data_IF_930853631550
#
_entry.id   IF_930853631550
#
_cell.length_a   1.000
_cell.length_b   1.000
_cell.length_c   1.000
_cell.angle_alpha   90.00
_cell.angle_beta   90.00
_cell.angle_gamma   90.00
#
_symmetry.space_group_name_H-M   'P 1'
#
loop_
_entity.id
_entity.type
_entity.pdbx_description
1 polymer ?
#
# COMPACT_ATOMS: atom_id res chain seq x y z
N UNK A 1 36.00 -16.67 -24.05
CA UNK A 1 37.48 -16.38 -24.71
C UNK A 1 38.18 -15.31 -24.11
N UNK A 2 39.24 -15.10 -23.92
CA UNK A 2 40.04 -14.28 -23.29
C UNK A 2 40.61 -13.28 -24.32
N UNK A 3 39.64 -13.49 -25.88
CA UNK A 3 40.08 -12.57 -26.49
C UNK A 3 39.35 -10.87 -26.74
N UNK A 4 38.23 -10.98 -25.85
CA UNK A 4 37.33 -10.02 -25.98
C UNK A 4 37.66 -9.43 -24.00
N UNK A 5 38.58 -9.45 -23.79
CA UNK A 5 38.70 -9.06 -22.33
C UNK A 5 38.81 -7.30 -22.34
N UNK A 6 39.23 -6.48 -23.06
CA UNK A 6 39.37 -5.20 -22.79
C UNK A 6 37.76 -4.80 -23.71
N UNK A 7 37.03 -5.00 -24.74
CA UNK A 7 36.10 -4.78 -25.24
C UNK A 7 34.79 -4.62 -23.95
N UNK A 8 34.82 -6.40 -23.23
CA UNK A 8 34.09 -6.22 -21.67
C UNK A 8 34.42 -5.53 -21.23
N UNK A 9 35.52 -5.57 -20.51
CA UNK A 9 36.04 -4.21 -19.65
C UNK A 9 34.86 -2.23 -19.86
N UNK A 10 35.53 -2.67 -21.49
CA UNK A 10 34.89 -1.14 -21.96
C UNK A 10 33.28 -1.06 -21.47
N UNK A 11 32.79 -2.01 -21.51
CA UNK A 11 30.98 -1.82 -21.80
C UNK A 11 30.95 -2.16 -20.38
N UNK A 12 31.77 -2.93 -19.50
CA UNK A 12 31.08 -2.95 -17.79
C UNK A 12 31.66 -1.50 -17.60
N UNK A 13 32.66 -0.36 -17.70
CA UNK A 13 32.74 0.76 -17.19
C UNK A 13 31.53 1.72 -18.03
N UNK A 14 31.09 1.44 -18.95
CA UNK A 14 30.19 2.14 -19.59
C UNK A 14 29.01 1.72 -19.17
N UNK A 15 28.85 0.39 -18.54
CA UNK A 15 27.43 0.18 -18.03
C UNK A 15 27.21 0.45 -16.53
N UNK A 16 28.57 0.41 -15.74
CA UNK A 16 28.60 1.00 -14.65
C UNK A 16 28.61 3.17 -14.13
N UNK A 17 28.94 3.57 -15.76
CA UNK A 17 29.10 4.92 -15.81
C UNK A 17 27.08 5.39 -16.09
N UNK A 18 26.63 4.38 -16.51
CA UNK A 18 25.16 4.86 -17.23
C UNK A 18 24.41 4.49 -15.22
N UNK A 19 24.62 3.18 -15.06
CA UNK A 19 24.17 3.24 -13.49
C UNK A 19 24.48 3.99 -13.09
N UNK A 20 25.31 4.90 -12.56
CA UNK A 20 25.73 5.93 -11.79
C UNK A 20 24.40 6.83 -11.74
N UNK A 21 25.19 7.37 -13.61
CA UNK A 21 24.30 8.14 -14.11
C UNK A 21 22.67 8.39 -13.39
N UNK A 22 21.68 7.16 -13.58
CA UNK A 22 20.43 6.69 -13.83
C UNK A 22 19.95 6.77 -12.11
N UNK A 23 21.26 6.11 -11.25
CA UNK A 23 20.53 6.40 -9.86
C UNK A 23 21.42 7.51 -9.45
N UNK A 24 21.92 8.44 -9.70
CA UNK A 24 21.92 9.52 -9.21
C UNK A 24 21.11 10.76 -10.03
N UNK A 25 20.54 10.73 -10.96
CA UNK A 25 18.94 10.92 -11.64
C UNK A 25 17.68 10.86 -10.78
N UNK A 26 17.70 9.07 -10.94
CA UNK A 26 16.59 8.71 -9.55
C UNK A 26 16.85 9.76 -8.27
N UNK A 27 17.67 9.58 -7.37
CA UNK A 27 18.29 10.13 -6.13
C UNK A 27 17.48 11.87 -6.01
N UNK A 28 17.37 12.12 -7.22
CA UNK A 28 17.18 13.85 -7.38
C UNK A 28 15.86 14.22 -7.63
N UNK A 29 14.88 12.78 -8.62
CA UNK A 29 13.64 13.10 -8.26
C UNK A 29 13.01 12.96 -7.56
N UNK A 30 13.51 11.69 -6.23
CA UNK A 30 13.05 11.21 -5.25
C UNK A 30 12.87 12.29 -4.13
N UNK A 31 13.89 13.63 -4.27
CA UNK A 31 14.70 14.24 -3.51
C UNK A 31 13.63 15.55 -3.58
N UNK A 32 13.08 15.79 -4.85
CA UNK A 32 12.07 16.77 -5.52
C UNK A 32 10.97 16.44 -5.44
N UNK A 33 10.41 15.33 -5.31
CA UNK A 33 9.53 14.33 -5.38
C UNK A 33 8.86 14.62 -3.78
N UNK A 34 9.46 14.29 -2.77
CA UNK A 34 9.40 14.25 -1.72
C UNK A 34 9.27 15.52 -0.96
N UNK A 35 10.22 16.88 -1.30
CA UNK A 35 9.72 17.85 -0.91
C UNK A 35 8.54 18.56 -1.47
N UNK A 36 7.96 18.48 -2.25
CA UNK A 36 6.98 18.93 -3.15
C UNK A 36 5.98 17.93 -1.89
N UNK A 37 5.67 16.78 -2.13
CA UNK A 37 4.79 16.41 -1.05
C UNK A 37 4.97 16.60 0.16
N UNK A 38 5.73 17.23 1.13
CA UNK A 38 5.91 17.52 2.49
C UNK A 38 5.44 18.94 2.07
N UNK A 39 5.54 19.97 1.23
CA UNK A 39 4.99 20.85 0.52
C UNK A 39 3.89 20.91 0.41
N UNK A 40 2.80 20.38 0.31
CA UNK A 40 0.78 20.23 0.03
C UNK A 40 0.71 19.13 1.47
N UNK A 41 1.49 19.37 2.82
CA UNK A 41 1.17 18.91 3.53
C UNK A 41 1.33 17.39 3.77
N UNK A 42 2.00 16.54 3.23
CA UNK A 42 2.31 15.34 3.15
C UNK A 42 1.29 14.40 2.97
N UNK A 43 0.32 14.58 2.09
CA UNK A 43 -1.09 13.77 1.93
C UNK A 43 -0.74 12.81 0.88
N UNK A 44 0.10 12.96 -0.05
CA UNK A 44 0.34 11.86 -1.25
C UNK A 44 1.02 11.05 -0.70
N UNK A 45 0.78 9.20 -1.06
CA UNK A 45 1.89 8.25 -0.45
C UNK A 45 3.63 8.78 -1.30
N UNK A 46 4.56 8.41 -0.25
CA UNK A 46 5.75 8.05 -0.58
C UNK A 46 6.32 7.20 -2.10
N UNK A 47 7.22 7.89 -2.70
CA UNK A 47 7.58 6.77 -4.19
C UNK A 47 7.70 5.11 -3.71
N UNK A 48 7.00 4.34 -4.31
CA UNK A 48 7.52 3.09 -4.30
C UNK A 48 8.60 2.27 -4.56
N UNK A 49 9.74 1.85 -3.58
CA UNK A 49 11.09 1.55 -4.18
C UNK A 49 11.37 0.36 -4.97
N UNK A 50 11.77 0.63 -6.24
CA UNK A 50 11.74 0.20 -7.72
C UNK A 50 12.56 -1.08 -7.35
N UNK A 51 13.51 -1.07 -6.71
CA UNK A 51 14.29 -2.48 -6.48
C UNK A 51 13.71 -3.35 -5.58
N UNK A 52 13.25 -3.00 -4.49
CA UNK A 52 12.25 -3.48 -3.74
C UNK A 52 11.10 -4.54 -4.11
N UNK A 53 10.49 -3.79 -5.45
CA UNK A 53 9.48 -4.28 -5.95
C UNK A 53 9.48 -4.86 -6.65
N UNK A 54 10.94 -4.68 -7.33
CA UNK A 54 11.75 -6.13 -8.52
C UNK A 54 11.80 -6.85 -7.88
N UNK A 55 12.10 -7.17 -6.35
CA UNK A 55 12.77 -8.39 -5.77
C UNK A 55 10.91 -9.58 -5.33
N UNK A 56 10.78 -8.62 -5.02
CA UNK A 56 8.77 -9.25 -4.84
C UNK A 56 8.65 -9.44 -5.67
N UNK A 57 8.56 -9.19 -6.95
CA UNK A 57 7.84 -9.72 -8.09
C UNK A 57 8.06 -10.75 -8.86
N UNK A 58 9.77 -10.89 -9.28
CA UNK A 58 10.81 -11.36 -9.46
C UNK A 58 10.53 -12.87 -9.74
N UNK A 59 10.14 -13.56 -8.86
CA UNK A 59 9.58 -14.45 -8.34
C UNK A 59 8.37 -15.30 -9.09
N UNK A 60 7.57 -14.47 -9.57
CA UNK A 60 6.06 -14.79 -9.85
C UNK A 60 6.24 -14.56 -11.48
N UNK A 61 7.00 -13.53 -11.40
CA UNK A 61 6.92 -12.29 -13.06
C UNK A 61 8.57 -11.99 -13.12
N UNK A 62 9.16 -13.03 -13.88
CA UNK A 62 10.16 -12.51 -14.48
C UNK A 62 10.24 -10.92 -14.97
N UNK A 63 11.45 -10.03 -14.11
CA UNK A 63 11.69 -8.46 -14.22
C UNK A 63 11.93 -8.05 -15.41
N UNK A 64 12.80 -9.26 -15.94
CA UNK A 64 13.09 -9.11 -17.77
C UNK A 64 12.35 -9.24 -18.80
N UNK A 65 11.09 -9.76 -18.39
CA UNK A 65 10.00 -9.51 -19.26
C UNK A 65 10.01 -8.62 -19.73
N UNK A 66 10.42 -8.05 -21.01
CA UNK A 66 9.59 -7.08 -21.52
C UNK A 66 8.46 -6.35 -21.94
N UNK A 67 7.90 -5.29 -22.54
CA UNK A 67 6.46 -5.32 -23.17
C UNK A 67 5.30 -4.64 -21.96
N UNK A 68 5.98 -4.34 -20.86
CA UNK A 68 5.18 -3.46 -20.17
C UNK A 68 5.41 -3.32 -18.44
N UNK A 69 4.37 -3.22 -17.31
CA UNK A 69 4.67 -3.36 -16.27
C UNK A 69 4.01 -4.52 -15.33
N UNK A 70 3.97 -5.10 -16.03
CA UNK A 70 3.17 -7.15 -15.59
C UNK A 70 3.92 -7.12 -14.34
N UNK A 71 5.16 -7.14 -14.05
CA UNK A 71 6.02 -7.69 -13.31
C UNK A 71 5.92 -6.82 -11.98
N UNK A 72 5.92 -5.25 -12.06
CA UNK A 72 5.54 -4.37 -11.41
C UNK A 72 3.80 -4.40 -10.81
N UNK A 73 2.51 -4.97 -11.57
CA UNK A 73 1.71 -5.27 -11.12
C UNK A 73 1.51 -6.26 -10.24
N UNK A 74 2.28 -7.21 -10.30
CA UNK A 74 2.38 -8.25 -9.39
C UNK A 74 3.37 -8.00 -8.01
N UNK A 75 4.12 -7.02 -8.48
CA UNK A 75 4.87 -6.97 -7.32
C UNK A 75 4.14 -5.54 -6.28
N UNK A 76 3.66 -4.46 -7.28
CA UNK A 76 2.62 -3.59 -5.91
C UNK A 76 1.77 -4.38 -5.30
N UNK A 77 0.80 -5.63 -5.79
CA UNK A 77 0.11 -6.23 -5.01
C UNK A 77 0.96 -6.79 -3.83
N UNK A 78 1.89 -7.60 -4.07
CA UNK A 78 2.27 -7.86 -2.90
C UNK A 78 2.80 -7.07 -1.86
N UNK A 79 3.02 -5.47 -2.47
CA UNK A 79 3.88 -4.97 -1.91
C UNK A 79 3.03 -3.87 -1.03
N UNK A 80 2.26 -3.60 -1.44
CA UNK A 80 0.18 -2.64 -0.68
C UNK A 80 0.02 -3.85 0.58
N UNK A 81 -0.06 -5.09 0.04
CA UNK A 81 -1.03 -6.14 1.36
C UNK A 81 0.54 -6.59 2.08
N UNK A 82 1.84 -6.67 1.91
CA UNK A 82 2.56 -6.98 2.96
C UNK A 82 3.11 -6.19 4.01
N UNK A 83 2.98 -4.57 3.63
CA UNK A 83 3.79 -3.55 4.00
C UNK A 83 1.94 -2.43 5.11
N UNK A 84 1.10 -3.37 4.93
CA UNK A 84 -0.38 -2.61 5.29
C UNK A 84 -0.28 -1.25 4.88
N UNK A 85 -1.13 -1.23 3.27
CA UNK A 85 -1.05 -0.26 2.96
C UNK A 85 -2.42 0.07 2.13
N UNK A 86 -2.91 -1.33 1.65
CA UNK A 86 -4.51 -1.63 1.85
C UNK A 86 -5.03 -2.87 1.80
N UNK A 87 -6.10 -2.89 2.16
CA UNK A 87 -7.48 -4.06 2.48
C UNK A 87 -7.63 -4.94 1.01
N UNK A 88 -7.16 -3.84 -0.10
CA UNK A 88 -7.97 -4.98 -1.46
C UNK A 88 -6.78 -3.89 -2.63
N UNK A 89 -6.40 -4.83 -3.66
CA UNK A 89 -5.85 -4.08 -4.27
C UNK A 89 -6.48 -3.84 -5.74
N UNK A 90 -7.12 -3.13 -6.45
CA UNK A 90 -7.83 -3.35 -7.74
C UNK A 90 -6.54 -2.90 -9.09
N UNK A 91 -6.71 -3.99 -9.42
CA UNK A 91 -6.26 -3.58 -11.47
C UNK A 91 -7.31 -3.96 -11.99
N UNK A 92 -7.24 -2.38 -12.67
CA UNK A 92 -7.83 -1.94 -13.56
C UNK A 92 -7.12 -2.15 -15.66
N UNK A 93 -7.20 -2.38 -16.16
CA UNK A 93 -6.31 -2.73 -17.78
C UNK A 93 -7.63 -2.65 -18.80
N UNK A 94 -7.20 -1.86 -19.96
CA UNK A 94 -7.72 -1.78 -21.09
C UNK A 94 -7.55 -3.56 -21.49
N UNK A 95 -8.86 -3.89 -22.29
CA UNK A 95 -8.52 -5.36 -22.60
C UNK A 95 -7.67 -5.15 -23.63
N UNK A 96 -7.30 -6.45 -23.78
CA UNK A 96 -6.68 -7.29 -24.62
C UNK A 96 -4.45 -6.63 -24.83
N UNK A 97 -4.38 -6.09 -23.47
CA UNK A 97 -2.88 -5.44 -22.85
C UNK A 97 -2.56 -6.97 -22.47
N UNK A 98 -1.77 -7.53 -23.00
CA UNK A 98 -1.26 -8.37 -23.30
C UNK A 98 -0.46 -8.98 -21.85
N UNK A 99 0.43 -8.45 -21.51
CA UNK A 99 1.79 -8.10 -20.25
C UNK A 99 0.23 -7.81 -18.53
N UNK A 100 -0.81 -7.58 -18.78
CA UNK A 100 -1.29 -7.37 -18.26
C UNK A 100 -2.26 -8.78 -17.62
N UNK A 101 -2.51 -9.57 -19.13
CA UNK A 101 -3.39 -10.47 -19.09
C UNK A 101 -2.44 -11.67 -18.32
N UNK A 102 -1.29 -11.74 -18.78
CA UNK A 102 0.18 -12.41 -18.16
C UNK A 102 0.34 -12.37 -16.74
N UNK A 103 0.48 -11.16 -16.50
CA UNK A 103 0.10 -10.70 -14.99
C UNK A 103 -0.79 -11.19 -14.14
N UNK A 104 -2.18 -11.38 -14.68
CA UNK A 104 -2.91 -11.82 -13.74
C UNK A 104 -3.15 -13.66 -13.64
N UNK A 105 -2.57 -13.82 -14.76
CA UNK A 105 -2.27 -15.14 -14.60
C UNK A 105 -0.89 -15.61 -13.33
N UNK A 106 0.02 -15.01 -13.14
CA UNK A 106 1.02 -14.76 -12.41
C UNK A 106 0.21 -14.88 -10.92
N UNK A 107 -0.82 -13.81 -10.88
CA UNK A 107 -1.69 -13.75 -9.60
C UNK A 107 -2.39 -14.50 -9.15
N UNK A 108 -3.21 -15.66 -9.68
CA UNK A 108 -3.29 -17.05 -9.33
C UNK A 108 -2.42 -17.33 -8.64
N UNK A 109 -0.91 -17.57 -8.30
CA UNK A 109 -0.08 -18.30 -7.48
C UNK A 109 -0.08 -17.38 -6.23
N UNK A 110 0.37 -15.44 -6.44
CA UNK A 110 0.58 -14.80 -5.37
C UNK A 110 -0.69 -14.50 -4.44
N UNK A 111 -1.91 -14.87 -4.97
CA UNK A 111 -3.52 -15.25 -4.28
C UNK A 111 -3.22 -16.27 -3.40
N UNK A 112 -2.75 -17.35 -3.79
CA UNK A 112 -2.21 -18.55 -3.19
C UNK A 112 -1.44 -18.56 -2.11
N UNK A 113 -0.21 -17.72 -2.69
CA UNK A 113 0.52 -17.95 -1.15
C UNK A 113 0.69 -16.76 0.15
N UNK A 114 -0.55 -15.58 -0.47
CA UNK A 114 -0.74 -14.78 0.27
C UNK A 114 -2.63 -14.74 0.62
N UNK A 115 -3.20 -15.85 1.56
CA UNK A 115 -4.63 -15.90 1.83
C UNK A 115 -5.00 -14.36 1.82
N UNK A 116 -4.57 -13.86 2.74
CA UNK A 116 -5.28 -12.83 2.95
C UNK A 116 -5.42 -11.54 2.13
N UNK A 117 -4.92 -11.77 1.35
CA UNK A 117 -4.99 -10.65 -0.05
C UNK A 117 -6.16 -11.06 -0.87
N UNK A 118 -6.62 -9.79 -0.89
CA UNK A 118 -7.94 -9.09 -1.88
C UNK A 118 -7.10 -8.17 -2.91
N UNK A 119 -7.34 -9.35 -4.18
CA UNK A 119 -6.62 -8.96 -5.48
C UNK A 119 -8.09 -9.15 -6.49
N UNK A 120 -8.47 -7.79 -7.43
CA UNK A 120 -9.31 -8.34 -8.78
C UNK A 120 -8.65 -7.33 -9.85
N UNK A 121 -8.84 -8.02 -10.35
CA UNK A 121 -8.45 -7.65 -11.93
C UNK A 121 -10.07 -7.34 -13.10
N UNK A 122 -10.16 -6.28 -13.51
CA UNK A 122 -11.09 -5.49 -14.04
C UNK A 122 -10.69 -4.71 -15.56
N UNK A 123 -10.98 -5.76 -16.89
CA UNK A 123 -10.55 -5.25 -18.15
C UNK A 123 -11.70 -4.06 -18.24
N UNK A 124 -11.63 -3.19 -18.64
CA UNK A 124 -12.74 -2.40 -19.38
C UNK A 124 -12.71 -2.85 -20.59
N UNK A 125 -13.46 -2.63 -21.11
CA UNK A 125 -14.67 -2.99 -22.59
C UNK A 125 -14.31 -4.69 -23.11
N UNK A 126 -13.58 -5.28 -21.72
CA UNK A 126 -13.24 -6.81 -22.13
C UNK A 126 -14.75 -7.70 -21.32
N UNK A 127 -14.98 -7.13 -20.56
CA UNK A 127 -15.42 -7.73 -19.04
C UNK A 127 -17.18 -6.86 -19.46
N UNK A 128 -18.61 -7.52 -19.30
CA UNK A 128 -19.27 -6.69 -19.03
C UNK A 128 -19.99 -6.30 -18.22
N UNK A 129 -20.54 -4.85 -18.14
CA UNK A 129 -20.47 -4.08 -16.99
C UNK A 129 -21.12 -4.56 -15.87
N UNK A 130 -22.37 -5.29 -16.20
CA UNK A 130 -23.01 -5.82 -14.80
C UNK A 130 -21.97 -6.88 -13.54
N UNK A 131 -21.27 -7.53 -15.36
CA UNK A 131 -20.04 -8.44 -14.18
C UNK A 131 -19.19 -8.01 -13.30
N UNK A 132 -18.61 -6.74 -13.78
CA UNK A 132 -18.01 -6.38 -13.50
C UNK A 132 -18.22 -5.34 -11.77
N UNK A 133 -19.43 -4.52 -12.22
CA UNK A 133 -19.85 -4.14 -11.20
C UNK A 133 -19.78 -5.26 -10.09
N UNK A 134 -20.53 -6.51 -10.18
CA UNK A 134 -21.31 -7.52 -9.26
C UNK A 134 -19.72 -7.61 -8.18
N UNK A 135 -18.66 -7.96 -9.21
CA UNK A 135 -17.41 -8.38 -8.54
C UNK A 135 -16.72 -7.73 -8.15
N UNK A 136 -16.41 -6.38 -8.15
CA UNK A 136 -15.85 -5.08 -7.60
C UNK A 136 -17.30 -5.04 -6.41
N UNK A 137 -18.69 -5.16 -5.86
CA UNK A 137 -19.07 -5.02 -5.37
C UNK A 137 -18.82 -6.36 -4.22
N UNK A 138 -18.81 -7.68 -4.59
CA UNK A 138 -18.22 -8.55 -3.64
C UNK A 138 -16.80 -7.92 -2.89
N UNK A 139 -15.97 -7.70 -4.01
CA UNK A 139 -14.64 -7.81 -3.51
C UNK A 139 -14.33 -6.20 -2.57
N UNK A 140 -15.38 -5.41 -2.90
CA UNK A 140 -15.53 -4.26 -1.59
C UNK A 140 -15.84 -4.61 -0.73
N UNK A 141 -16.71 -5.72 -0.75
CA UNK A 141 -18.00 -5.81 0.63
C UNK A 141 -16.63 -6.64 2.09
N UNK A 142 -16.14 -7.37 1.02
CA UNK A 142 -15.05 -7.80 1.92
C UNK A 142 -13.96 -6.95 2.23
N UNK A 143 -13.40 -6.43 1.89
CA UNK A 143 -12.75 -5.45 2.15
C UNK A 143 -13.03 -4.06 3.31
N UNK A 144 -14.25 -3.74 3.27
CA UNK A 144 -14.88 -3.28 3.96
C UNK A 144 -15.13 -3.89 5.46
N UNK A 145 -15.70 -5.33 5.36
CA UNK A 145 -15.36 -6.29 6.22
C UNK A 145 -14.06 -5.98 7.65
N UNK A 146 -13.39 -6.55 6.43
CA UNK A 146 -11.72 -6.33 6.95
C UNK A 146 -11.10 -4.57 7.52
N UNK A 147 -11.70 -3.97 6.91
CA UNK A 147 -11.75 -2.36 7.81
C UNK A 147 -12.10 -2.08 9.14
N UNK A 148 -13.86 -2.60 9.12
CA UNK A 148 -14.51 -2.85 10.12
C UNK A 148 -14.03 -3.57 11.37
N UNK A 149 -13.14 -4.81 11.07
CA UNK A 149 -12.67 -5.35 12.14
C UNK A 149 -11.78 -4.98 12.45
N UNK A 150 -10.49 -4.70 11.69
CA UNK A 150 -9.38 -3.81 12.53
C UNK A 150 -9.65 -2.80 12.88
N UNK A 151 -10.74 -1.63 12.75
CA UNK A 151 -11.11 -0.75 13.46
C UNK A 151 -11.29 -0.85 14.80
N UNK A 152 -11.98 -1.79 14.80
CA UNK A 152 -13.07 -2.95 15.97
C UNK A 152 -11.22 -3.18 17.16
N UNK A 153 -10.54 -3.40 16.22
CA UNK A 153 -9.43 -4.23 17.03
C UNK A 153 -7.99 -2.84 17.78
N UNK A 154 -8.14 -2.06 16.73
CA UNK A 154 -7.63 -1.04 16.79
C UNK A 154 -8.17 0.08 18.47
N UNK A 155 -9.66 0.17 18.38
CA UNK A 155 -9.91 0.37 19.54
C UNK A 155 -9.46 -0.46 20.39
N UNK A 156 -9.79 -1.40 20.77
CA UNK A 156 -9.53 -2.36 21.83
C UNK A 156 -8.00 -2.63 22.29
N UNK A 157 -7.34 -2.23 21.49
CA UNK A 157 -6.01 -1.99 21.65
C UNK A 157 -5.46 -0.47 22.39
N UNK A 158 -6.18 0.32 22.31
CA UNK A 158 -6.36 1.27 23.01
C UNK A 158 -6.16 1.29 24.18
N UNK A 159 -7.62 0.36 24.70
CA UNK A 159 -8.41 0.35 26.04
C UNK A 159 -9.28 1.24 26.40
N UNK A 160 -9.31 2.24 25.60
CA UNK A 160 -10.45 3.34 25.87
C UNK A 160 -11.69 3.39 25.01
N UNK A 161 -12.50 3.74 25.19
CA UNK A 161 -14.32 3.52 24.32
C UNK A 161 -14.03 4.35 23.36
N UNK A 162 -14.75 4.75 22.17
CA UNK A 162 -15.19 5.82 21.34
C UNK A 162 -15.47 6.74 21.62
N UNK A 163 -16.28 6.91 22.67
CA UNK A 163 -16.50 8.35 22.83
C UNK A 163 -15.65 8.77 23.69
N UNK A 164 -14.65 8.38 24.96
CA UNK A 164 -13.51 8.80 25.66
C UNK A 164 -12.80 9.20 24.10
N UNK A 165 -12.68 8.58 23.48
CA UNK A 165 -11.73 8.85 22.54
C UNK A 165 -12.09 9.98 21.45
N UNK A 166 -13.30 10.39 21.40
CA UNK A 166 -14.43 11.25 20.90
C UNK A 166 -14.13 12.72 21.69
N UNK A 167 -14.59 12.79 22.85
CA UNK A 167 -14.21 13.62 23.72
C UNK A 167 -13.06 14.49 23.95
N UNK A 168 -11.98 13.75 23.96
CA UNK A 168 -10.63 13.80 24.09
C UNK A 168 -10.27 14.68 22.34
N UNK A 169 -10.63 14.34 21.41
CA UNK A 169 -10.76 15.16 20.08
C UNK A 169 -11.07 16.10 20.08
N UNK A 170 -12.72 16.49 20.69
CA UNK A 170 -13.15 17.71 20.57
C UNK A 170 -12.59 18.63 21.79
N UNK A 171 -12.11 18.24 22.78
CA UNK A 171 -11.30 19.06 23.32
C UNK A 171 -10.04 19.53 22.85
N UNK A 172 -9.41 19.17 21.82
CA UNK A 172 -7.99 19.10 21.02
C UNK A 172 -8.17 19.70 20.12
N UNK A 173 -7.57 20.75 19.67
CA UNK A 173 -7.72 21.54 18.40
C UNK A 173 -7.00 20.90 17.53
N UNK A 174 -5.68 20.60 17.86
CA UNK A 174 -4.33 19.99 17.01
C UNK A 174 -5.09 18.62 16.21
N UNK A 175 -5.70 17.72 17.05
CA UNK A 175 -5.99 16.71 16.26
C UNK A 175 -7.39 16.81 15.28
N UNK A 176 -7.49 18.12 15.48
CA UNK A 176 -8.86 18.21 14.27
C UNK A 176 -8.14 19.10 13.42
N UNK A 177 -6.73 19.20 12.76
CA UNK A 177 -6.36 19.77 11.88
C UNK A 177 -6.45 19.01 10.42
N UNK A 178 -6.94 19.42 8.92
CA UNK A 178 -7.44 18.58 8.22
C UNK A 178 -6.20 18.12 7.21
N UNK A 179 -4.97 18.24 7.61
CA UNK A 179 -3.98 17.76 7.22
C UNK A 179 -2.82 17.43 8.74
N UNK A 180 -3.50 17.02 9.10
CA UNK A 180 -2.92 15.71 10.57
C UNK A 180 -2.17 14.69 9.59
N UNK A 181 -1.11 14.92 10.11
CA UNK A 181 -0.12 13.36 9.66
C UNK A 181 -0.30 12.54 11.31
N UNK A 182 -0.26 11.21 10.47
CA UNK A 182 -0.97 10.18 11.54
C UNK A 182 0.46 9.28 11.13
N UNK A 183 0.78 8.96 12.55
CA UNK A 183 2.03 7.97 12.44
C UNK A 183 1.05 6.69 11.91
N UNK A 184 1.77 5.54 10.88
CA UNK A 184 1.17 4.25 10.50
C UNK A 184 1.98 3.47 11.13
N UNK A 185 1.28 2.32 12.32
CA UNK A 185 1.15 1.01 12.83
C UNK A 185 0.89 0.03 12.46
N UNK A 186 2.13 -0.63 12.06
CA UNK A 186 2.32 -1.89 11.67
C UNK A 186 1.07 -3.17 12.07
N UNK A 187 0.28 -3.67 11.08
CA UNK A 187 -0.70 -4.44 11.65
C UNK A 187 -2.04 -3.47 11.19
N UNK A 188 -2.23 -2.23 11.16
CA UNK A 188 -3.10 -1.61 11.17
C UNK A 188 -2.98 -0.75 9.74
N UNK A 189 -3.83 -0.73 8.52
CA UNK A 189 -3.96 -0.57 7.27
C UNK A 189 -4.77 0.89 7.09
N UNK A 190 -5.99 1.01 8.02
CA UNK A 190 -6.40 2.18 7.47
C UNK A 190 -6.48 3.46 8.51
N UNK A 191 -6.32 4.69 8.00
CA UNK A 191 -6.26 5.83 8.44
C UNK A 191 -7.02 5.85 9.77
N UNK A 192 -7.95 5.70 9.76
CA UNK A 192 -9.39 5.61 10.91
C UNK A 192 -8.52 4.98 12.16
N UNK A 193 -8.44 3.83 12.06
CA UNK A 193 -7.15 2.71 13.12
C UNK A 193 -6.22 3.36 13.54
N UNK A 194 -5.22 3.87 12.74
CA UNK A 194 -4.04 4.48 13.20
C UNK A 194 -4.45 5.86 13.93
N UNK A 195 -5.42 6.81 13.64
CA UNK A 195 -5.85 7.31 14.13
C UNK A 195 -6.34 7.63 15.63
N UNK A 196 -7.37 6.21 15.46
CA UNK A 196 -7.38 6.14 17.26
C UNK A 196 -6.38 5.48 18.15
N UNK A 197 -5.05 4.90 17.94
CA UNK A 197 -4.18 4.30 18.01
C UNK A 197 -3.22 5.84 18.73
N UNK A 198 -3.38 6.25 17.71
CA UNK A 198 -2.49 7.39 18.12
C UNK A 198 -2.95 8.24 19.01
N UNK A 199 -4.18 8.50 18.53
CA UNK A 199 -4.73 9.09 20.22
C UNK A 199 -4.84 8.72 21.28
N UNK A 200 -4.79 7.05 21.36
CA UNK A 200 -5.15 6.45 22.48
C UNK A 200 -3.78 6.51 23.31
N UNK A 201 -2.06 6.61 22.22
CA UNK A 201 -1.15 7.25 22.70
C UNK A 201 -0.94 8.78 23.76
N UNK A 202 -1.50 9.10 23.25
CA UNK A 202 -1.78 10.92 23.98
C UNK A 202 -2.45 10.58 24.84
N UNK A 203 -3.80 10.06 25.52
CA UNK A 203 -4.65 10.12 25.95
C UNK A 203 -3.89 9.14 27.44
N UNK A 204 -3.21 8.49 27.05
CA UNK A 204 -2.03 7.59 27.89
C UNK A 204 -1.09 8.48 28.69
N UNK A 205 -0.40 9.58 27.31
CA UNK A 205 0.88 10.46 27.90
C UNK A 205 0.09 11.69 28.66
N UNK A 206 -0.85 11.62 28.38
CA UNK A 206 -2.03 12.88 29.12
C UNK A 206 -2.49 12.07 30.86
N UNK A 207 -2.03 10.98 31.19
CA UNK A 207 -2.09 10.69 32.00
C UNK A 207 -3.51 9.77 32.12
N UNK A 208 -4.63 9.62 31.26
CA UNK A 208 -6.10 9.43 31.57
C UNK A 208 -5.76 7.64 31.81
N UNK A 209 -6.17 7.30 32.75
CA UNK A 209 -6.69 5.99 32.74
C UNK A 209 -8.13 5.12 31.74
N UNK A 210 -7.00 3.72 31.45
CA UNK A 210 -8.49 3.35 30.50
C UNK A 210 -9.13 3.00 31.51
N UNK A 211 -10.32 2.96 30.90
CA UNK A 211 -11.61 2.11 31.45
C UNK A 211 -11.44 0.80 31.27
N UNK A 212 -11.84 -0.24 31.91
CA UNK A 212 -11.67 -1.37 31.90
C UNK A 212 -12.73 -1.91 31.19
N UNK A 213 -14.00 -0.67 30.71
CA UNK A 213 -15.37 -1.18 30.56
C UNK A 213 -15.09 -1.45 29.16
N UNK A 214 -14.54 -2.18 27.72
CA UNK A 214 -14.72 -2.16 26.71
C UNK A 214 -16.11 -2.61 25.95
N UNK A 215 -17.32 -1.58 26.31
CA UNK A 215 -18.61 -2.22 25.27
C UNK A 215 -18.30 -2.38 23.99
N UNK A 216 -18.53 -3.44 23.23
CA UNK A 216 -18.29 -4.00 22.02
C UNK A 216 -19.26 -2.96 21.26
N UNK A 217 -17.64 -2.40 20.54
CA UNK A 217 -18.29 -1.63 19.48
C UNK A 217 -19.67 -1.98 18.39
N UNK A 218 -21.41 -1.27 18.59
CA UNK A 218 -22.00 -1.69 18.11
C UNK A 218 -21.97 -1.60 16.54
N UNK A 219 -22.39 -1.98 15.58
CA UNK A 219 -22.54 -2.74 14.02
C UNK A 219 -23.43 -1.10 13.23
N UNK A 220 -22.92 0.24 13.37
CA UNK A 220 -23.21 1.35 13.21
C UNK A 220 -22.39 2.85 12.78
N UNK A 221 -21.45 2.49 11.77
CA UNK A 221 -20.46 2.75 10.76
C UNK A 221 -21.29 2.21 9.00
#
# INVERSE_FOLDING_TARGET
PVWNLTEKIRSEVNYRKKRMNLALAEKVIGREYDRLREAIGGTAHELAPQLELTRMGHPYYNSRSGGGEGHLEVAKNIYYCNKDYAHMVLSLKPFGCMPSTQSDGAQAAVVSHFRDMIYIPIETSGEGDINAHSRVQMALGEAKMKCKDEFKAAVEKTGYTIEQIREFVAAHRDLRRPLLQIPHTKGFISKAANFVIFVGEKMKAAGITPSATLEPVGASV
#
